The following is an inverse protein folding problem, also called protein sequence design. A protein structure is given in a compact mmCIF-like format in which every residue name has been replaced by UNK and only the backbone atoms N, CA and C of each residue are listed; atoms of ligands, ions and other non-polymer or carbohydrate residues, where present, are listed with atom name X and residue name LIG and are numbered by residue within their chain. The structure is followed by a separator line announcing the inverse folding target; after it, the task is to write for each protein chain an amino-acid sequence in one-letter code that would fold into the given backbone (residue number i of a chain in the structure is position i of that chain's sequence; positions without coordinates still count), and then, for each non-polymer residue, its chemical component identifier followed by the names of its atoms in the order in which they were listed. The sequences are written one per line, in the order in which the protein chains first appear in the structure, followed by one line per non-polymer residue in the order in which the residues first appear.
data_IF_565485206926
#
_entry.id   IF_565485206926
#
_cell.length_a   1.000
_cell.length_b   1.000
_cell.length_c   1.000
_cell.angle_alpha   90.00
_cell.angle_beta   90.00
_cell.angle_gamma   90.00
#
_symmetry.space_group_name_H-M   'P 1'
#
loop_
_entity.id
_entity.type
_entity.pdbx_description
1 polymer ?
#
# COMPACT_ATOMS: atom_id res chain seq x y z
N UNK A 1 -3.95 12.47 -1.07
CA UNK A 1 -2.62 11.44 -0.44
C UNK A 1 -1.60 11.11 -1.96
N UNK A 2 -0.73 11.28 -2.50
CA UNK A 2 -0.22 11.05 -3.06
C UNK A 2 -0.48 9.27 -4.07
N UNK A 3 -0.38 8.99 -5.24
CA UNK A 3 -1.31 7.60 -5.22
C UNK A 3 0.42 6.84 -5.27
N UNK A 4 -0.07 5.49 -4.75
CA UNK A 4 1.26 4.86 -4.63
C UNK A 4 1.69 3.85 -6.24
N UNK A 5 2.79 4.58 -5.98
CA UNK A 5 3.68 3.93 -7.67
C UNK A 5 4.03 2.57 -7.28
N UNK A 6 4.45 1.81 -8.38
CA UNK A 6 4.69 0.33 -8.62
C UNK A 6 6.23 1.11 -7.60
N UNK A 7 7.46 1.68 -8.10
CA UNK A 7 8.67 2.14 -7.71
C UNK A 7 8.68 2.43 -5.86
N UNK A 8 7.33 2.81 -5.42
CA UNK A 8 7.45 3.00 -4.15
C UNK A 8 7.14 2.42 -3.36
N UNK A 9 6.27 0.74 -4.11
CA UNK A 9 5.78 -0.27 -3.42
C UNK A 9 7.35 -0.86 -2.96
N UNK A 10 7.97 -1.12 -4.16
CA UNK A 10 9.04 -2.08 -4.15
C UNK A 10 10.14 -1.55 -3.08
N UNK A 11 10.33 -0.25 -3.07
CA UNK A 11 11.25 0.27 -1.98
C UNK A 11 11.08 0.15 -0.68
N UNK A 12 9.31 0.05 -0.24
CA UNK A 12 8.50 -0.16 0.87
C UNK A 12 8.78 -1.93 1.31
N UNK A 13 8.77 -2.14 0.13
CA UNK A 13 8.59 -4.06 0.24
C UNK A 13 9.42 -4.61 0.61
N UNK A 14 10.87 -4.56 -0.50
CA UNK A 14 11.87 -5.10 0.05
C UNK A 14 12.56 -4.93 1.28
N UNK A 15 12.57 -3.56 1.40
CA UNK A 15 12.68 -3.28 3.07
C UNK A 15 11.88 -3.96 4.31
N UNK A 16 10.42 -3.87 4.09
CA UNK A 16 9.72 -4.83 5.06
C UNK A 16 9.78 -6.37 5.02
N UNK A 17 10.49 -6.87 3.75
CA UNK A 17 11.10 -8.04 3.51
C UNK A 17 12.16 -8.25 4.35
N UNK A 18 13.30 -7.38 4.29
CA UNK A 18 15.10 -7.65 5.25
C UNK A 18 14.81 -7.72 6.12
N UNK A 19 15.43 -8.58 6.84
CA UNK A 19 15.68 -8.49 8.31
C UNK A 19 16.55 -7.40 9.21
N UNK A 20 16.86 -7.32 7.93
CA UNK A 20 17.99 -5.47 8.86
C UNK A 20 17.82 -4.29 7.90
N UNK A 21 16.00 -4.51 8.24
CA UNK A 21 15.02 -3.40 7.44
C UNK A 21 15.89 -2.41 6.45
N UNK A 22 16.65 -2.73 5.65
CA UNK A 22 17.68 -2.18 4.66
C UNK A 22 16.89 -1.66 2.65
N UNK A 23 17.35 -1.29 2.44
CA UNK A 23 17.51 -0.78 0.76
C UNK A 23 18.88 -1.39 -0.06
N UNK A 24 19.78 -1.82 0.55
CA UNK A 24 20.98 -1.99 0.43
C UNK A 24 20.72 -3.12 -0.78
N UNK A 25 21.09 -2.86 -1.58
CA UNK A 25 21.65 -4.35 -2.79
C UNK A 25 22.16 -5.06 -2.54
N UNK A 26 23.69 -4.94 -2.27
CA UNK A 26 23.96 -6.06 -1.77
C UNK A 26 24.24 -6.84 -0.25
N UNK A 27 23.65 -5.98 0.71
CA UNK A 27 23.01 -6.63 1.78
C UNK A 27 21.35 -7.75 1.41
N UNK A 28 20.63 -7.13 1.02
CA UNK A 28 19.19 -7.83 0.16
C UNK A 28 19.66 -9.02 -0.41
N UNK A 29 21.01 -9.18 -1.37
CA UNK A 29 21.33 -9.86 -2.31
C UNK A 29 22.04 -10.81 -1.88
N UNK A 30 22.47 -10.79 -0.58
CA UNK A 30 23.08 -12.23 -0.04
C UNK A 30 21.73 -12.46 0.90
N UNK A 31 21.39 -11.47 1.71
CA UNK A 31 20.06 -12.23 2.56
C UNK A 31 18.88 -12.96 1.32
N UNK A 32 18.71 -12.99 0.16
CA UNK A 32 18.13 -13.29 -0.79
C UNK A 32 18.44 -14.80 -1.34
N UNK A 33 20.05 -15.01 -1.52
CA UNK A 33 20.41 -15.65 -1.96
C UNK A 33 20.85 -16.71 -0.94
N UNK A 34 20.97 -16.54 0.47
CA UNK A 34 21.38 -17.27 1.71
C UNK A 34 20.45 -17.70 2.80
N UNK A 35 19.18 -17.20 2.92
CA UNK A 35 18.81 -16.64 4.04
C UNK A 35 16.98 -16.59 3.98
N UNK A 36 16.83 -15.39 2.94
CA UNK A 36 15.26 -14.97 2.68
C UNK A 36 15.00 -15.57 1.32
N UNK A 37 14.72 -16.20 0.88
CA UNK A 37 14.32 -16.62 -0.16
C UNK A 37 13.12 -15.53 -0.95
N UNK A 38 12.41 -14.81 0.44
CA UNK A 38 10.98 -13.95 -0.22
C UNK A 38 11.43 -12.90 -1.11
N UNK A 39 12.84 -12.63 -0.69
CA UNK A 39 13.52 -11.57 -1.53
C UNK A 39 13.84 -11.39 -3.01
N UNK A 40 14.13 -12.37 -3.25
CA UNK A 40 14.36 -13.16 -4.80
C UNK A 40 13.82 -12.21 -5.75
N UNK A 41 12.52 -12.71 -6.21
CA UNK A 41 11.73 -11.81 -7.26
C UNK A 41 11.76 -9.95 -6.87
N UNK A 42 11.16 -10.14 -5.59
CA UNK A 42 10.84 -8.52 -5.67
C UNK A 42 12.30 -7.43 -5.79
N UNK A 43 13.31 -7.77 -5.44
CA UNK A 43 14.95 -7.60 -5.07
C UNK A 43 14.99 -7.46 -6.85
N UNK A 44 14.85 -8.28 -7.46
CA UNK A 44 15.28 -8.27 -9.37
C UNK A 44 14.27 -7.14 -9.56
N UNK A 45 13.02 -6.84 -9.22
CA UNK A 45 12.23 -6.08 -9.80
C UNK A 45 12.46 -4.20 -9.04
N UNK A 46 12.99 -4.76 -8.04
CA UNK A 46 13.65 -3.48 -7.09
C UNK A 46 14.80 -2.90 -8.01
N UNK A 47 15.71 -3.73 -8.57
CA UNK A 47 16.98 -2.75 -9.07
C UNK A 47 16.32 -2.39 -10.00
N UNK A 48 15.51 -3.32 -10.82
CA UNK A 48 15.44 -2.83 -12.45
C UNK A 48 14.18 -1.47 -12.55
N UNK A 49 13.27 -1.59 -11.91
CA UNK A 49 12.61 -0.40 -11.14
C UNK A 49 12.69 1.53 -10.73
N UNK A 50 14.38 0.84 -10.04
CA UNK A 50 15.10 2.13 -9.66
C UNK A 50 16.79 2.55 -10.83
N UNK A 51 16.48 1.85 -11.64
CA UNK A 51 18.06 1.89 -12.72
C UNK A 51 19.33 1.42 -11.82
N UNK A 52 19.12 0.52 -11.10
CA UNK A 52 20.25 -0.18 -10.31
C UNK A 52 20.28 -2.11 -10.65
N UNK A 53 20.07 -2.12 -11.91
CA UNK A 53 20.13 -3.48 -12.28
C UNK A 53 22.20 -4.02 -11.89
N UNK A 54 22.68 -2.97 -13.30
CA UNK A 54 24.07 -3.35 -12.49
C UNK A 54 24.84 -3.59 -11.43
N UNK A 55 24.31 -2.49 -10.52
CA UNK A 55 24.92 -2.69 -9.20
C UNK A 55 24.48 -4.45 -8.50
N UNK A 56 23.05 -4.81 -8.41
CA UNK A 56 22.39 -5.94 -8.35
C UNK A 56 23.15 -7.34 -8.97
N UNK A 57 23.94 -6.92 -10.33
CA UNK A 57 24.08 -8.13 -10.97
C UNK A 57 25.51 -8.16 -10.19
N UNK A 58 26.07 -6.97 -10.11
CA UNK A 58 27.65 -6.98 -9.39
C UNK A 58 27.65 -8.21 -7.96
N UNK A 59 26.24 -7.32 -7.17
CA UNK A 59 26.13 -7.55 -6.15
C UNK A 59 26.08 -9.96 -5.71
N UNK A 60 25.03 -10.42 -7.34
CA UNK A 60 24.86 -11.47 -7.15
C UNK A 60 25.80 -11.97 -7.79
N UNK A 61 26.62 -11.98 -8.92
CA UNK A 61 27.94 -12.51 -9.58
C UNK A 61 28.30 -13.73 -8.74
N UNK A 62 28.34 -13.91 -7.52
CA UNK A 62 28.78 -15.21 -6.85
C UNK A 62 27.93 -16.13 -6.19
N UNK A 63 26.51 -15.67 -6.65
CA UNK A 63 25.17 -15.95 -5.81
C UNK A 63 24.45 -17.30 -7.18
N UNK A 64 23.32 -18.22 -6.79
CA UNK A 64 22.85 -18.51 -7.37
C UNK A 64 21.78 -17.67 -8.46
N UNK A 65 21.63 -16.96 -7.94
CA UNK A 65 20.41 -15.58 -8.69
C UNK A 65 21.41 -15.04 -9.42
N UNK A 66 22.88 -15.14 -9.71
CA UNK A 66 22.88 -14.12 -11.21
C UNK A 66 22.26 -14.30 -12.59
N UNK A 67 22.75 -16.11 -12.79
CA UNK A 67 22.18 -16.17 -14.23
C UNK A 67 20.72 -15.83 -14.69
N UNK A 68 19.58 -16.16 -13.47
CA UNK A 68 18.01 -15.86 -13.82
C UNK A 68 18.11 -14.12 -13.62
N UNK A 69 18.77 -13.33 -13.18
CA UNK A 69 18.53 -11.86 -13.00
C UNK A 69 19.00 -10.68 -14.27
N UNK A 70 20.72 -11.92 -15.00
CA UNK A 70 21.26 -11.06 -16.02
C UNK A 70 20.26 -11.57 -16.71
N UNK A 71 19.36 -13.10 -17.19
CA UNK A 71 18.46 -13.35 -18.14
C UNK A 71 17.40 -12.67 -18.03
N UNK A 72 16.47 -12.45 -17.38
CA UNK A 72 15.36 -11.65 -16.93
C UNK A 72 15.91 -10.34 -17.20
N UNK A 73 17.09 -9.35 -16.82
CA UNK A 73 17.21 -8.00 -16.99
C UNK A 73 17.59 -7.31 -18.20
N UNK A 74 18.10 -8.39 -19.11
CA UNK A 74 18.44 -8.43 -20.52
C UNK A 74 17.09 -8.79 -21.40
N UNK A 75 15.86 -9.57 -21.14
CA UNK A 75 14.26 -9.91 -21.44
C UNK A 75 13.78 -8.68 -21.82
N UNK A 76 14.06 -8.40 -20.41
CA UNK A 76 13.19 -7.26 -20.37
C UNK A 76 13.67 -6.00 -20.05
N UNK A 77 13.07 -4.72 -20.70
CA UNK A 77 12.80 -3.24 -19.83
C UNK A 77 12.15 -2.76 -18.60
N UNK A 78 12.35 -1.63 -18.21
CA UNK A 78 10.58 -1.22 -17.10
C UNK A 78 9.69 -1.69 -18.00
N UNK A 79 9.19 -1.48 -19.35
CA UNK A 79 8.14 -1.23 -19.72
C UNK A 79 7.39 -2.84 -20.06
N UNK A 80 8.39 -3.54 -20.56
CA UNK A 80 8.91 -5.18 -20.96
C UNK A 80 8.17 -5.98 -19.27
N UNK A 81 9.00 -5.79 -18.45
CA UNK A 81 8.20 -5.85 -17.21
C UNK A 81 7.10 -5.79 -16.81
N UNK A 82 6.76 -4.43 -16.93
CA UNK A 82 4.94 -3.70 -16.54
C UNK A 82 4.30 -4.69 -17.30
N UNK A 83 4.42 -4.72 -19.00
CA UNK A 83 3.51 -5.29 -19.49
C UNK A 83 3.68 -7.35 -19.97
N UNK A 84 4.61 -7.43 -18.72
CA UNK A 84 5.01 -9.15 -18.62
C UNK A 84 3.83 -9.40 -17.35
N UNK A 85 4.24 -8.50 -16.27
CA UNK A 85 3.82 -8.75 -15.24
C UNK A 85 1.73 -8.85 -15.10
N UNK A 86 1.74 -7.80 -16.09
CA UNK A 86 0.13 -7.38 -16.18
C UNK A 86 -0.74 -8.69 -17.09
N UNK A 87 0.73 -9.26 -17.76
CA UNK A 87 -0.39 -10.47 -18.89
C UNK A 87 -0.18 -11.52 -18.26
N UNK A 88 -1.27 -12.30 -17.95
CA UNK A 88 -1.37 -13.50 -17.71
C UNK A 88 -0.74 -14.69 -18.38
N UNK A 89 -0.96 -14.59 -19.28
CA UNK A 89 0.33 -15.45 -20.83
C UNK A 89 1.45 -15.15 -20.61
N UNK A 90 2.12 -14.48 -20.22
CA UNK A 90 3.14 -14.04 -20.21
C UNK A 90 4.40 -15.30 -19.41
N UNK A 91 5.27 -15.23 -20.28
CA UNK A 91 6.48 -16.81 -19.93
C UNK A 91 6.99 -16.01 -18.56
N UNK A 92 6.63 -14.55 -17.81
CA UNK A 92 7.60 -14.29 -16.82
C UNK A 92 7.05 -15.27 -15.55
N UNK A 93 7.99 -15.56 -14.93
CA UNK A 93 7.78 -16.70 -13.79
C UNK A 93 6.85 -16.03 -12.58
N UNK A 94 6.07 -17.19 -12.46
CA UNK A 94 4.57 -16.72 -11.35
C UNK A 94 4.95 -15.74 -10.12
N UNK A 95 6.13 -16.27 -9.42
CA UNK A 95 6.29 -15.67 -8.47
C UNK A 95 7.00 -14.26 -8.56
N UNK A 96 7.01 -13.32 -10.15
CA UNK A 96 7.23 -12.04 -10.31
C UNK A 96 6.26 -11.75 -10.19
N UNK A 97 4.90 -12.44 -10.68
CA UNK A 97 3.25 -11.99 -10.78
C UNK A 97 2.37 -11.76 -9.38
N UNK A 98 3.36 -12.26 -8.82
CA UNK A 98 2.73 -12.36 -7.18
C UNK A 98 3.07 -11.14 -6.74
N UNK A 99 4.51 -10.50 -6.79
CA UNK A 99 4.69 -9.35 -6.38
C UNK A 99 3.77 -8.19 -6.96
N UNK A 100 3.50 -8.09 -8.30
CA UNK A 100 2.72 -7.17 -8.45
C UNK A 100 1.07 -7.60 -8.32
N UNK A 101 0.97 -8.66 -8.27
CA UNK A 101 -0.49 -8.63 -7.67
C UNK A 101 -0.91 -8.13 -6.36
N UNK A 102 0.79 -8.42 -5.21
CA UNK A 102 0.71 -7.49 -4.02
C UNK A 102 0.45 -6.22 -4.14
N UNK A 103 0.84 -5.32 -5.30
CA UNK A 103 1.02 -4.00 -5.12
C UNK A 103 -0.35 -3.66 -5.54
N UNK A 104 -1.08 -4.47 -6.53
CA UNK A 104 -2.30 -4.02 -6.77
C UNK A 104 -3.65 -4.33 -5.85
N UNK A 105 -2.76 -4.95 -5.07
CA UNK A 105 -3.59 -5.34 -3.38
C UNK A 105 -3.78 -3.86 -3.00
N UNK A 106 -2.52 -3.44 -2.53
CA UNK A 106 -2.04 -2.29 -1.20
C UNK A 106 -2.62 -1.19 -2.29
N UNK A 107 -2.17 -0.86 -3.49
CA UNK A 107 -2.60 0.08 -4.41
C UNK A 107 -3.95 0.32 -4.07
N UNK A 108 -5.15 -1.11 -3.90
CA UNK A 108 -6.85 -0.77 -4.41
C UNK A 108 -6.59 -0.86 -3.23
N UNK A 109 -6.17 -1.38 -2.01
CA UNK A 109 -6.92 -0.62 -0.56
C UNK A 109 -7.05 0.51 -0.11
N UNK A 110 -6.10 1.11 -0.36
CA UNK A 110 -6.39 3.22 -0.40
C UNK A 110 -8.18 3.22 -0.69
N UNK A 111 -8.44 2.96 -2.11
CA UNK A 111 -9.52 2.76 -2.84
C UNK A 111 -10.10 2.13 -2.26
N UNK A 112 -10.41 1.00 -1.98
CA UNK A 112 -11.48 0.46 -0.62
C UNK A 112 -11.42 1.36 0.52
N UNK A 113 -10.68 1.22 1.29
CA UNK A 113 -10.54 2.21 2.49
C UNK A 113 -11.17 3.55 2.24
N UNK A 114 -11.15 4.42 1.24
CA UNK A 114 -11.80 5.36 0.90
C UNK A 114 -13.25 5.12 0.66
N UNK A 115 -13.64 3.97 -0.01
CA UNK A 115 -15.03 3.86 -0.61
C UNK A 115 -15.60 3.43 0.91
N UNK A 116 -15.06 2.86 2.04
CA UNK A 116 -15.70 2.54 3.32
C UNK A 116 -15.87 3.57 4.09
N UNK A 117 -14.91 4.61 3.82
CA UNK A 117 -14.83 5.91 5.18
C UNK A 117 -16.07 6.69 4.36
N UNK A 118 -15.84 6.70 2.98
CA UNK A 118 -17.66 7.10 2.02
C UNK A 118 -18.95 6.89 2.42
N UNK A 119 -19.07 5.41 2.75
CA UNK A 119 -20.43 4.90 3.20
C UNK A 119 -20.45 5.22 4.73
N UNK A 120 -19.26 5.09 5.41
CA UNK A 120 -19.43 5.64 7.03
C UNK A 120 -19.69 7.13 6.95
N UNK A 121 -19.42 7.83 6.23
CA UNK A 121 -19.59 9.31 6.32
C UNK A 121 -21.03 9.23 6.02
N UNK A 122 -21.75 8.63 5.14
CA UNK A 122 -23.39 8.71 4.17
C UNK A 122 -23.64 8.17 6.00
N UNK A 123 -23.64 7.43 6.55
CA UNK A 123 -23.99 6.77 8.22
C UNK A 123 -23.71 7.56 9.05
N UNK A 124 -23.10 8.56 9.36
CA UNK A 124 -22.76 9.30 10.30
C UNK A 124 -23.51 10.50 10.05
N UNK A 125 -23.79 11.09 9.07
CA UNK A 125 -24.43 12.27 8.43
C UNK A 125 -26.18 11.89 8.93
N UNK A 126 -26.46 10.55 8.08
CA UNK A 126 -27.52 10.09 8.57
C UNK A 126 -28.05 10.44 10.38
N UNK A 127 -27.44 9.45 11.20
CA UNK A 127 -27.20 9.17 12.28
C UNK A 127 -27.30 10.42 13.24
N UNK A 128 -26.60 11.34 12.68
CA UNK A 128 -26.30 12.88 13.26
C UNK A 128 -27.16 13.72 13.33
N UNK A 129 -27.87 13.67 12.00
CA UNK A 129 -28.96 14.22 11.97
C UNK A 129 -30.39 13.62 12.39
N UNK A 130 -30.47 12.16 12.74
CA UNK A 130 -31.61 11.79 13.65
C UNK A 130 -31.50 12.09 15.00
N UNK A 131 -29.33 11.75 15.22
CA UNK A 131 -30.01 12.24 17.06
C UNK A 131 -29.55 13.53 17.65
N UNK A 132 -29.68 14.39 16.93
CA UNK A 132 -29.47 16.11 16.90
C UNK A 132 -27.91 16.34 17.34
N UNK A 133 -27.03 15.34 17.09
CA UNK A 133 -25.55 15.83 17.24
C UNK A 133 -24.87 16.68 16.83
N UNK A 134 -24.12 17.49 17.43
CA UNK A 134 -23.36 18.28 16.60
C UNK A 134 -22.10 17.91 16.52
N UNK A 135 -21.45 18.66 15.33
CA UNK A 135 -19.90 18.30 14.91
C UNK A 135 -19.07 18.30 15.61
N UNK A 136 -19.63 19.37 17.05
CA UNK A 136 -18.79 19.89 18.26
C UNK A 136 -18.56 18.80 18.81
N UNK A 137 -19.47 18.32 19.34
CA UNK A 137 -19.54 16.90 19.66
C UNK A 137 -18.81 15.91 19.64
N UNK A 138 -18.89 15.31 18.54
CA UNK A 138 -18.62 14.58 17.53
C UNK A 138 -16.57 14.58 17.89
N UNK A 139 -16.15 15.75 17.32
CA UNK A 139 -14.70 16.12 17.45
C UNK A 139 -14.28 16.17 18.77
N UNK A 140 -15.24 16.95 19.64
CA UNK A 140 -14.88 17.04 20.98
C UNK A 140 -14.57 15.51 21.99
N UNK A 141 -15.54 14.71 21.75
CA UNK A 141 -15.35 13.33 22.57
C UNK A 141 -14.84 12.67 22.11
N UNK A 142 -14.49 12.44 20.75
CA UNK A 142 -13.61 11.75 20.24
C UNK A 142 -11.89 12.29 20.46
N UNK A 143 -11.82 13.23 20.48
CA UNK A 143 -10.58 13.47 20.85
C UNK A 143 -10.06 13.73 19.21
N UNK A 144 -10.69 14.33 18.36
CA UNK A 144 -10.74 14.27 16.52
C UNK A 144 -10.26 15.73 16.61
N UNK A 145 -9.27 16.08 14.80
CA UNK A 145 -8.90 17.00 14.45
C UNK A 145 -10.05 17.89 13.90
N UNK A 146 -10.80 19.00 14.70
CA UNK A 146 -11.66 19.58 14.21
C UNK A 146 -11.83 19.97 12.41
N UNK A 147 -10.71 20.72 12.26
CA UNK A 147 -10.58 20.83 10.37
C UNK A 147 -10.37 19.45 9.91
N UNK A 148 -9.62 18.99 9.60
CA UNK A 148 -9.69 17.83 9.33
C UNK A 148 -11.18 17.05 9.36
N UNK A 149 -11.89 16.39 10.60
CA UNK A 149 -13.03 15.86 10.84
C UNK A 149 -14.15 16.60 9.92
N UNK A 150 -14.22 17.99 10.00
CA UNK A 150 -15.06 18.78 9.27
C UNK A 150 -14.93 18.80 7.64
N UNK A 151 -13.83 18.68 7.18
CA UNK A 151 -13.48 18.95 5.73
C UNK A 151 -13.50 17.37 5.04
N UNK A 152 -13.96 16.27 5.70
CA UNK A 152 -14.07 15.04 5.64
C UNK A 152 -15.75 14.85 5.84
N UNK A 153 -16.19 15.31 6.92
CA UNK A 153 -17.73 15.49 6.70
C UNK A 153 -18.75 16.22 6.22
N UNK A 154 -18.00 17.77 5.78
CA UNK A 154 -18.88 18.38 4.84
C UNK A 154 -18.60 18.52 3.41
N UNK A 155 -17.18 18.44 3.22
CA UNK A 155 -16.85 18.42 1.57
C UNK A 155 -16.68 16.59 1.25
N UNK A 156 -16.82 15.60 1.69
CA UNK A 156 -16.44 14.56 1.83
C UNK A 156 -15.24 13.60 1.25
N UNK A 157 -14.63 14.54 1.65
CA UNK A 157 -12.90 14.18 1.32
C UNK A 157 -12.04 13.10 2.42
N UNK A 158 -11.80 11.87 1.69
CA UNK A 158 -11.83 10.15 2.79
C UNK A 158 -10.76 10.93 3.22
N UNK A 159 -9.15 11.88 2.35
CA UNK A 159 -8.01 11.83 3.02
C UNK A 159 -7.70 12.49 3.88
N UNK A 160 -8.79 12.61 4.56
CA UNK A 160 -8.58 13.89 6.09
C UNK A 160 -8.76 12.79 6.80
N UNK A 161 -9.20 11.69 7.22
CA UNK A 161 -9.69 10.87 8.13
C UNK A 161 -9.13 9.62 7.83
N UNK A 162 -8.37 8.98 8.98
CA UNK A 162 -8.66 7.53 9.13
C UNK A 162 -9.53 7.07 8.77
N UNK A 163 -9.57 5.21 8.40
CA UNK A 163 -10.62 4.48 8.57
C UNK A 163 -11.19 4.36 9.85
N UNK A 164 -10.07 4.19 11.19
CA UNK A 164 -10.22 4.07 12.29
C UNK A 164 -11.32 5.19 12.85
N UNK A 165 -10.96 6.55 12.93
CA UNK A 165 -11.29 7.83 12.71
C UNK A 165 -13.24 7.66 12.38
N UNK A 166 -13.52 7.30 11.42
CA UNK A 166 -14.84 6.59 10.65
C UNK A 166 -15.73 6.02 11.45
N UNK A 167 -14.45 4.75 11.91
CA UNK A 167 -15.48 3.86 12.48
C UNK A 167 -15.86 4.47 13.62
N UNK A 168 -15.09 4.96 14.51
CA UNK A 168 -15.11 5.26 15.73
C UNK A 168 -16.54 5.91 15.80
N UNK A 169 -16.82 7.38 15.11
CA UNK A 169 -17.59 8.22 14.67
C UNK A 169 -18.99 7.63 14.77
N UNK A 170 -19.24 6.69 13.57
CA UNK A 170 -20.10 5.59 13.43
C UNK A 170 -21.16 4.79 14.95
N UNK A 171 -19.66 4.47 15.43
CA UNK A 171 -19.98 3.45 16.73
C UNK A 171 -20.01 4.29 17.97
N UNK A 172 -19.77 5.80 17.89
CA UNK A 172 -20.18 6.71 19.04
C UNK A 172 -21.74 7.13 19.10
N UNK A 173 -21.91 7.26 17.72
CA UNK A 173 -23.27 7.66 17.01
C UNK A 173 -24.10 6.64 17.29
N UNK A 174 -23.73 5.43 16.84
CA UNK A 174 -25.09 3.96 17.30
C UNK A 174 -25.29 4.18 18.50
N UNK A 175 -23.95 4.35 19.62
CA UNK A 175 -24.84 3.98 20.99
C UNK A 175 -24.63 5.58 21.45
N UNK A 176 -25.12 6.56 21.39
CA UNK A 176 -25.70 8.01 21.48
C UNK A 176 -27.28 7.61 21.72
N UNK A 177 -27.87 8.20 22.46
CA UNK A 177 -29.05 8.09 22.67
C UNK A 177 -29.74 8.73 21.91
N UNK A 178 -31.20 8.39 21.62
CA UNK A 178 -32.14 8.98 20.90
C UNK A 178 -32.41 10.11 21.68
N UNK A 179 -33.11 11.44 21.15
CA UNK A 179 -33.82 12.19 22.01
C UNK A 179 -34.89 12.08 22.57
N UNK A 180 -35.34 12.20 23.25
CA UNK A 180 -37.13 11.94 23.78
C UNK A 180 -37.77 13.02 23.11
N UNK A 181 -38.51 12.72 22.26
CA UNK A 181 -39.74 13.62 21.52
C UNK A 181 -40.26 14.13 22.60
#
# INVERSE_FOLDING_TARGET
MRELTFTGFLKSYVRALSAAETNSLYKLTKEAADENPRLREPLLLYAKFTDNTDVLLRAAKKTALYSEYKNLANRYDKAGFEAALQNASSPLPEEYKKVWRSYLSKKNRLQNDNHTKELMRNKVVKLQKAKGVSNYRLYADLGLNPGNFNTWLKYGDPSKVSLDTARRTVKYLENTPQPRL
#
